data_IF_398109169453
#
_entry.id   IF_398109169453
#
_cell.length_a   1.000
_cell.length_b   1.000
_cell.length_c   1.000
_cell.angle_alpha   90.00
_cell.angle_beta   90.00
_cell.angle_gamma   90.00
#
_symmetry.space_group_name_H-M   'P 1'
#
loop_
_entity.id
_entity.type
_entity.pdbx_description
1 polymer ?
#
# COMPACT_ATOMS: atom_id res chain seq x y z
N UNK A 1 -14.78 37.48 20.01
CA UNK A 1 -13.21 37.54 20.45
C UNK A 1 -12.37 38.59 21.53
N UNK A 2 -11.70 38.40 22.09
CA UNK A 2 -11.27 39.62 22.70
C UNK A 2 -9.69 39.61 21.84
N UNK A 3 -9.23 40.76 22.00
CA UNK A 3 -8.37 41.41 20.96
C UNK A 3 -6.46 40.60 21.14
N UNK A 4 -6.64 40.03 22.51
CA UNK A 4 -5.73 39.43 23.43
C UNK A 4 -5.56 37.67 22.60
N UNK A 5 -6.80 37.17 22.43
CA UNK A 5 -7.16 35.90 21.95
C UNK A 5 -7.03 35.89 20.48
N UNK A 6 -6.87 36.95 19.66
CA UNK A 6 -6.99 37.02 18.38
C UNK A 6 -5.10 37.14 18.11
N UNK A 7 -4.89 38.06 18.69
CA UNK A 7 -3.37 37.96 18.70
C UNK A 7 -2.22 36.58 19.20
N UNK A 8 -3.31 36.27 19.76
CA UNK A 8 -2.80 34.75 20.59
C UNK A 8 -2.92 33.55 18.93
N UNK A 9 -4.01 33.56 18.61
CA UNK A 9 -4.39 32.48 17.58
C UNK A 9 -3.15 33.11 16.43
N UNK A 10 -2.90 34.32 16.31
CA UNK A 10 -2.07 34.76 14.82
C UNK A 10 -0.64 34.21 15.78
N UNK A 11 -0.37 33.88 16.86
CA UNK A 11 0.97 33.58 16.80
C UNK A 11 1.10 32.25 16.45
N UNK A 12 0.00 31.42 17.51
CA UNK A 12 -0.42 30.05 17.06
C UNK A 12 0.24 29.81 15.21
N UNK A 13 -0.73 30.24 14.98
CA UNK A 13 -1.11 29.93 13.37
C UNK A 13 0.31 30.10 12.73
N UNK A 14 1.41 31.05 13.27
CA UNK A 14 2.83 31.43 12.64
C UNK A 14 3.69 30.55 12.88
N UNK A 15 3.68 29.80 14.37
CA UNK A 15 4.28 29.08 14.84
C UNK A 15 3.90 27.52 14.07
N UNK A 16 2.58 27.08 14.02
CA UNK A 16 2.41 25.70 13.05
C UNK A 16 2.62 25.80 11.82
N UNK A 17 2.73 27.14 11.17
CA UNK A 17 3.10 27.26 9.71
C UNK A 17 4.77 27.10 9.60
N UNK A 18 5.37 27.73 10.44
CA UNK A 18 6.99 27.12 10.58
C UNK A 18 7.46 25.86 10.76
N UNK A 19 6.42 25.65 11.71
CA UNK A 19 6.90 24.02 11.96
C UNK A 19 6.32 22.64 10.43
N UNK A 20 5.59 23.09 9.70
CA UNK A 20 4.95 22.36 8.25
C UNK A 20 5.67 22.74 7.27
N UNK A 21 6.17 23.83 7.36
CA UNK A 21 7.43 24.65 6.07
C UNK A 21 8.77 24.10 6.44
N UNK A 22 9.26 24.49 7.84
CA UNK A 22 10.39 24.43 8.10
C UNK A 22 10.92 23.88 8.70
N UNK A 23 10.34 22.97 9.85
CA UNK A 23 10.55 21.72 10.88
C UNK A 23 10.30 20.49 10.47
N UNK A 24 9.46 20.38 9.66
CA UNK A 24 9.40 19.17 9.54
C UNK A 24 9.02 19.18 7.65
N UNK A 25 10.58 19.07 6.81
CA UNK A 25 10.59 19.24 5.50
C UNK A 25 10.17 17.55 4.73
N UNK A 26 9.82 16.43 5.56
CA UNK A 26 9.41 15.63 5.00
C UNK A 26 7.25 15.81 5.01
N UNK A 27 7.14 16.65 5.59
CA UNK A 27 5.41 17.01 5.43
C UNK A 27 4.18 16.74 4.14
N UNK A 28 5.06 17.73 3.48
CA UNK A 28 4.69 17.64 2.10
C UNK A 28 4.57 16.15 1.10
N UNK A 29 5.98 15.41 1.05
CA UNK A 29 6.03 14.55 0.23
C UNK A 29 5.34 13.58 1.09
N UNK A 30 5.10 12.54 2.48
CA UNK A 30 4.28 11.96 2.69
C UNK A 30 3.08 12.70 2.65
N UNK A 31 2.55 13.88 2.96
CA UNK A 31 1.30 14.36 2.65
C UNK A 31 0.56 13.83 1.17
N UNK A 32 1.25 14.34 -0.01
CA UNK A 32 1.17 13.86 -1.13
C UNK A 32 1.10 12.61 -1.47
N UNK A 33 1.85 11.63 -1.23
CA UNK A 33 1.84 10.46 -1.10
C UNK A 33 0.24 9.54 -0.27
N UNK A 34 -0.39 10.28 0.86
CA UNK A 34 -1.10 10.10 1.67
C UNK A 34 -2.48 10.63 0.18
N UNK A 35 -2.11 11.60 0.05
CA UNK A 35 -3.63 12.00 -1.20
C UNK A 35 -3.66 11.46 -1.90
N UNK A 36 -2.99 10.78 -2.75
CA UNK A 36 -2.88 10.18 -4.07
C UNK A 36 -3.36 8.43 -3.40
N UNK A 37 -3.07 7.67 -2.51
CA UNK A 37 -3.45 6.77 -1.61
C UNK A 37 -4.86 6.64 -1.36
N UNK A 38 -5.19 7.57 -0.71
CA UNK A 38 -6.48 7.59 -0.23
C UNK A 38 -7.48 7.88 -0.68
N UNK A 39 -7.90 8.44 -2.16
CA UNK A 39 -9.30 7.80 -2.90
C UNK A 39 -9.55 7.11 -3.94
N UNK A 40 -8.02 6.27 -3.77
CA UNK A 40 -7.94 4.87 -4.42
C UNK A 40 -8.35 3.62 -3.71
N UNK A 41 -7.62 3.81 -2.02
CA UNK A 41 -7.88 2.36 -1.54
C UNK A 41 -8.91 2.69 -0.31
N UNK A 42 -9.05 3.93 0.28
CA UNK A 42 -9.97 4.62 0.58
C UNK A 42 -9.99 4.82 2.00
N UNK A 43 -8.22 4.31 2.51
CA UNK A 43 -8.02 4.14 3.82
C UNK A 43 -6.58 4.84 4.12
N UNK A 44 -5.99 5.71 4.46
CA UNK A 44 -4.46 6.21 4.92
C UNK A 44 -4.35 6.44 6.62
N UNK A 45 -3.36 6.66 6.88
CA UNK A 45 -3.12 6.57 8.30
C UNK A 45 -1.61 7.52 7.99
N UNK A 46 -1.87 8.32 9.00
CA UNK A 46 -0.36 9.38 9.27
C UNK A 46 0.22 9.09 10.95
N UNK A 47 1.27 9.16 11.23
CA UNK A 47 1.76 8.98 12.23
C UNK A 47 2.30 10.06 12.77
N UNK A 48 2.16 10.53 14.03
CA UNK A 48 2.46 11.74 14.73
C UNK A 48 3.34 10.93 15.93
N UNK A 49 4.64 11.58 15.68
CA UNK A 49 5.66 11.77 16.92
C UNK A 49 6.80 12.38 16.82
N UNK A 50 7.32 12.79 18.29
CA UNK A 50 8.37 13.38 18.60
C UNK A 50 9.72 12.44 18.59
N UNK A 51 10.49 12.96 17.58
CA UNK A 51 11.76 12.33 17.65
C UNK A 51 12.80 12.68 18.53
N UNK A 52 12.94 12.02 19.42
CA UNK A 52 14.19 12.58 20.30
C UNK A 52 15.74 12.92 19.98
N UNK A 53 15.53 11.88 18.44
CA UNK A 53 16.93 12.24 18.31
C UNK A 53 17.54 13.55 17.27
N UNK A 54 16.52 13.85 16.20
CA UNK A 54 16.48 15.30 15.89
C UNK A 54 15.64 16.59 16.43
N UNK A 55 15.23 16.11 17.83
CA UNK A 55 14.83 17.01 18.61
C UNK A 55 13.37 18.07 17.95
N UNK A 56 12.62 17.37 16.89
CA UNK A 56 11.65 18.04 16.25
C UNK A 56 9.93 16.92 16.03
N UNK A 57 9.24 17.40 15.72
CA UNK A 57 8.22 16.57 15.75
C UNK A 57 8.23 16.04 14.36
N UNK A 58 7.74 14.64 13.85
CA UNK A 58 7.70 13.80 12.64
C UNK A 58 6.35 13.26 12.51
N UNK A 59 6.23 13.60 10.78
CA UNK A 59 5.23 13.26 10.33
C UNK A 59 5.28 11.91 9.43
N UNK A 60 4.70 11.20 9.29
CA UNK A 60 5.11 9.91 8.51
C UNK A 60 3.37 9.58 8.15
N UNK A 61 3.75 8.91 6.77
CA UNK A 61 2.47 8.53 6.14
C UNK A 61 2.66 6.63 5.93
N UNK A 62 1.29 6.30 6.57
CA UNK A 62 1.36 4.68 6.81
C UNK A 62 0.68 4.26 5.45
N UNK A 63 0.90 3.43 4.72
CA UNK A 63 -0.02 2.44 3.94
C UNK A 63 -0.92 1.47 4.62
N UNK A 64 -1.83 1.65 4.04
CA UNK A 64 -3.14 0.23 4.96
C UNK A 64 -2.51 -0.92 5.12
N UNK A 65 -1.25 -1.32 4.01
CA UNK A 65 -1.08 -2.73 4.23
C UNK A 65 0.09 -2.78 5.12
N UNK A 66 0.10 -1.70 5.86
CA UNK A 66 1.40 -1.83 6.91
C UNK A 66 0.62 -1.46 8.33
N UNK A 67 -0.79 -0.78 8.40
CA UNK A 67 -1.42 -1.01 9.36
C UNK A 67 -2.56 -2.35 10.19
N UNK A 68 -2.34 -3.03 10.75
CA UNK A 68 -3.38 -3.94 11.39
C UNK A 68 -3.87 -3.30 12.39
N UNK A 69 -5.28 -3.84 12.60
CA UNK A 69 -6.39 -3.09 13.76
C UNK A 69 -7.05 -4.42 14.29
N UNK A 70 -7.76 -4.97 15.30
CA UNK A 70 -8.53 -5.93 16.23
C UNK A 70 -9.60 -5.78 15.17
N UNK A 71 -10.45 -7.32 14.37
CA UNK A 71 -11.09 -7.10 14.01
C UNK A 71 -12.58 -6.71 14.43
N UNK A 72 -12.74 -6.27 15.33
CA UNK A 72 -14.12 -5.97 16.19
C UNK A 72 -13.66 -3.97 16.04
N UNK A 73 -12.78 -4.10 16.24
CA UNK A 73 -12.57 -2.14 15.81
C UNK A 73 -12.87 -1.23 14.88
N UNK A 74 -13.82 -0.83 15.21
CA UNK A 74 -14.63 0.47 14.60
C UNK A 74 -13.55 2.02 14.35
N UNK A 75 -13.11 2.36 15.36
CA UNK A 75 -12.00 3.48 15.11
C UNK A 75 -10.80 3.31 16.00
N UNK A 76 -9.57 4.13 16.01
CA UNK A 76 -8.45 3.59 16.92
C UNK A 76 -8.94 4.00 18.80
N UNK A 77 -9.77 5.25 18.67
CA UNK A 77 -9.85 5.00 19.86
C UNK A 77 -10.21 4.05 21.06
N UNK A 78 -11.65 2.81 19.99
CA UNK A 78 -12.18 1.67 20.75
C UNK A 78 -11.27 0.28 20.33
N UNK A 79 -10.01 0.56 19.58
CA UNK A 79 -9.26 -0.75 19.63
C UNK A 79 -7.82 -1.45 20.13
N UNK A 80 -8.46 -2.03 20.93
CA UNK A 80 -7.72 -2.76 22.01
C UNK A 80 -6.05 -2.81 21.64
N UNK A 81 -6.08 -3.12 20.27
CA UNK A 81 -4.94 -3.39 19.80
C UNK A 81 -4.86 -3.07 18.50
N UNK A 82 -3.74 -1.99 17.54
CA UNK A 82 -3.35 -2.20 16.52
C UNK A 82 -1.68 -1.61 16.08
N UNK A 83 -1.58 -2.57 15.08
CA UNK A 83 0.01 -2.92 14.96
C UNK A 83 0.40 -2.39 13.75
N UNK A 84 1.62 -1.60 13.63
CA UNK A 84 2.25 -1.09 12.63
C UNK A 84 3.78 -1.38 12.15
N UNK A 85 3.82 -2.24 11.33
CA UNK A 85 4.54 -2.97 10.43
C UNK A 85 6.20 -2.43 9.60
N UNK A 86 6.60 -2.63 10.13
CA UNK A 86 8.07 -1.26 10.40
C UNK A 86 9.11 -2.12 9.70
N UNK A 87 9.83 -1.27 8.30
CA UNK A 87 10.81 -2.05 7.78
C UNK A 87 11.79 -1.12 7.97
N UNK A 88 13.50 -2.25 8.33
CA UNK A 88 14.57 -1.76 8.98
C UNK A 88 15.63 -2.24 8.12
N UNK A 89 17.00 -1.73 7.40
CA UNK A 89 17.70 -1.84 7.12
C UNK A 89 18.55 -2.35 7.96
N UNK A 90 19.47 -3.31 8.11
CA UNK A 90 20.91 -3.26 9.41
C UNK A 90 21.57 -1.90 10.02
N UNK A 91 21.57 -1.19 8.77
CA UNK A 91 22.31 -0.07 9.24
C UNK A 91 21.59 0.85 9.83
N UNK A 92 20.04 1.11 9.45
CA UNK A 92 19.06 2.25 10.00
C UNK A 92 18.87 1.21 11.70
N UNK A 93 18.63 0.02 11.91
CA UNK A 93 18.28 -0.57 13.23
C UNK A 93 19.92 -0.10 14.22
N UNK A 94 21.10 -0.67 13.62
CA UNK A 94 21.71 0.27 14.31
C UNK A 94 22.08 1.22 14.50
N UNK A 95 21.28 2.14 14.02
CA UNK A 95 21.42 3.42 14.48
C UNK A 95 20.36 3.65 15.66
N UNK A 96 19.59 3.03 15.29
CA UNK A 96 18.27 2.90 16.56
C UNK A 96 18.40 2.55 17.63
N UNK A 97 19.54 1.03 17.24
CA UNK A 97 20.13 0.80 18.64
C UNK A 97 21.19 1.90 19.34
N UNK A 98 22.14 2.04 19.13
CA UNK A 98 22.86 3.08 19.48
C UNK A 98 21.91 4.36 19.85
N UNK A 99 21.00 4.98 19.43
CA UNK A 99 20.13 5.68 19.91
C UNK A 99 19.32 5.53 21.11
N UNK A 100 19.58 4.66 21.12
CA UNK A 100 18.56 3.62 22.51
C UNK A 100 17.29 3.76 22.44
N UNK A 101 17.06 3.62 21.59
CA UNK A 101 15.46 3.32 20.65
C UNK A 101 15.32 1.76 21.02
N UNK A 102 15.78 0.70 20.87
CA UNK A 102 15.79 -0.73 20.46
C UNK A 102 17.13 -1.15 21.71
N UNK A 103 16.93 -2.39 22.06
CA UNK A 103 17.73 -2.88 22.89
C UNK A 103 18.93 -3.61 22.31
N UNK A 104 20.64 -3.78 22.28
CA UNK A 104 20.92 -4.40 21.83
C UNK A 104 20.97 -5.89 21.91
N UNK A 105 20.21 -6.37 20.88
CA UNK A 105 19.96 -8.38 21.23
C UNK A 105 20.63 -8.93 19.69
N UNK A 106 20.84 -10.16 20.06
CA UNK A 106 21.94 -10.48 18.83
C UNK A 106 20.69 -10.94 17.80
N UNK A 107 19.96 -10.76 16.91
CA UNK A 107 19.11 -11.42 15.74
C UNK A 107 19.50 -11.65 14.72
N UNK A 108 19.07 -12.88 14.53
CA UNK A 108 19.67 -13.78 12.80
C UNK A 108 19.52 -12.72 11.65
N UNK A 109 20.21 -12.91 10.84
CA UNK A 109 20.42 -12.66 9.41
C UNK A 109 19.28 -11.98 9.05
N UNK A 110 18.70 -11.34 8.88
CA UNK A 110 17.14 -10.81 7.58
C UNK A 110 17.11 -11.45 6.44
N UNK A 111 15.96 -12.13 6.65
CA UNK A 111 15.88 -12.84 5.21
C UNK A 111 15.58 -12.37 4.46
N UNK A 112 16.41 -12.38 2.97
CA UNK A 112 15.65 -11.71 1.55
C UNK A 112 13.92 -12.44 1.09
N UNK A 113 13.55 -13.37 2.09
CA UNK A 113 12.64 -13.75 1.52
C UNK A 113 10.92 -13.58 1.82
N UNK A 114 11.10 -12.10 2.26
CA UNK A 114 9.74 -11.59 2.41
C UNK A 114 9.14 -10.87 1.30
N UNK A 115 9.39 -11.73 0.28
CA UNK A 115 8.08 -11.49 -1.04
C UNK A 115 6.77 -12.19 -0.90
N UNK A 116 5.83 -11.23 -0.29
CA UNK A 116 4.54 -11.13 -0.34
C UNK A 116 3.82 -11.24 -1.71
N UNK A 117 2.78 -12.52 -2.19
CA UNK A 117 2.22 -12.49 -3.55
C UNK A 117 1.50 -11.10 -4.23
N UNK A 118 1.40 -10.28 -2.82
CA UNK A 118 0.72 -8.83 -2.71
C UNK A 118 2.38 -7.66 -3.39
N UNK A 119 3.38 -8.20 -2.61
CA UNK A 119 4.71 -7.31 -3.21
C UNK A 119 5.12 -7.48 -4.75
N UNK A 120 4.95 -8.90 -4.80
CA UNK A 120 5.31 -9.68 -6.22
C UNK A 120 4.85 -8.58 -7.21
N UNK A 121 2.74 -8.87 -6.63
CA UNK A 121 2.25 -8.13 -7.94
C UNK A 121 2.16 -6.83 -7.87
N UNK A 122 2.69 -6.08 -6.73
CA UNK A 122 2.92 -4.47 -7.10
C UNK A 122 4.20 -3.80 -8.27
N UNK A 123 5.18 -4.73 -7.54
CA UNK A 123 6.38 -4.87 -8.27
C UNK A 123 6.06 -5.10 -10.11
N UNK A 124 5.20 -6.15 -10.31
CA UNK A 124 4.91 -6.50 -11.67
C UNK A 124 4.22 -5.34 -12.08
N UNK A 125 3.05 -5.05 -11.29
CA UNK A 125 2.09 -3.42 -12.17
C UNK A 125 3.50 -2.16 -12.44
N UNK A 126 4.21 -2.14 -11.17
CA UNK A 126 5.49 -0.98 -11.42
C UNK A 126 6.45 -1.36 -12.18
N UNK A 127 6.92 -2.57 -13.22
CA UNK A 127 7.62 -2.93 -14.09
C UNK A 127 8.38 -3.26 -13.38
N UNK A 128 8.69 -3.38 -12.22
CA UNK A 128 10.16 -3.99 -11.51
C UNK A 128 10.01 -5.28 -12.06
N UNK A 129 11.02 -5.94 -12.32
CA UNK A 129 11.60 -7.08 -12.00
C UNK A 129 11.46 -7.61 -10.51
N UNK A 130 10.71 -8.78 -10.08
CA UNK A 130 11.25 -9.74 -8.52
C UNK A 130 12.60 -9.73 -8.70
N UNK A 131 13.29 -9.18 -8.14
CA UNK A 131 14.52 -9.40 -8.04
C UNK A 131 14.73 -10.52 -6.60
N UNK A 132 16.07 -11.24 -7.27
CA UNK A 132 16.47 -12.32 -6.34
C UNK A 132 17.32 -11.73 -5.06
N UNK A 133 17.65 -10.02 -5.45
CA UNK A 133 18.85 -9.46 -4.88
C UNK A 133 18.10 -8.18 -3.75
N UNK A 134 17.06 -8.93 -3.31
CA UNK A 134 16.43 -7.85 -2.55
C UNK A 134 17.28 -7.59 -0.84
N UNK A 135 17.49 -6.63 -1.44
CA UNK A 135 18.03 -5.80 0.63
C UNK A 135 17.45 -6.51 1.48
N UNK A 136 18.51 -7.18 2.34
CA UNK A 136 17.47 -7.73 3.44
C UNK A 136 16.87 -6.31 4.30
N UNK A 137 15.84 -6.86 4.94
CA UNK A 137 15.31 -6.02 5.83
C UNK A 137 14.62 -6.80 7.05
N UNK A 138 15.07 -5.86 8.23
CA UNK A 138 14.08 -5.97 9.22
C UNK A 138 12.61 -6.00 9.11
N UNK A 139 11.98 -6.93 9.63
CA UNK A 139 10.71 -6.81 10.18
C UNK A 139 10.58 -6.39 11.29
N UNK A 140 9.57 -5.10 11.80
CA UNK A 140 9.46 -4.80 12.85
C UNK A 140 8.06 -4.40 13.27
N UNK A 141 7.18 -5.15 14.00
CA UNK A 141 6.12 -4.95 14.90
C UNK A 141 5.61 -3.98 15.83
N UNK A 142 5.45 -2.66 15.37
CA UNK A 142 5.49 -1.71 16.89
C UNK A 142 3.68 -2.09 17.21
N UNK A 143 3.44 -2.67 18.38
CA UNK A 143 2.22 -2.95 18.76
C UNK A 143 1.76 -1.90 20.14
N UNK A 144 0.64 -1.39 19.49
CA UNK A 144 -0.17 -0.68 20.78
C UNK A 144 -1.10 -1.63 21.21
N UNK A 145 -0.82 -1.93 22.25
CA UNK A 145 -2.05 -3.25 23.22
C UNK A 145 -2.10 -2.57 24.71
N UNK A 146 -2.88 -2.97 25.23
CA UNK A 146 -3.00 -2.78 26.94
C UNK A 146 -1.98 -4.26 27.48
N UNK A 147 -1.83 -3.79 28.54
CA UNK A 147 -0.40 -4.68 29.26
C UNK A 147 -0.65 -4.48 30.57
N UNK A 148 -1.30 -5.56 31.35
CA UNK A 148 -0.24 -6.53 32.96
C UNK A 148 0.90 -6.33 33.44
N UNK A 149 1.66 -5.25 33.48
CA UNK A 149 3.19 -5.64 32.88
C UNK A 149 3.95 -5.47 34.78
N UNK A 150 2.84 -4.43 35.82
CA UNK A 150 3.65 -3.45 36.73
C UNK A 150 2.61 -4.94 37.99
N UNK A 151 1.94 -5.53 37.81
CA UNK A 151 1.05 -6.46 38.80
C UNK A 151 -0.03 -5.27 39.44
N UNK A 152 -0.41 -4.52 38.57
CA UNK A 152 -1.47 -3.58 38.66
C UNK A 152 -2.67 -4.21 38.80
N UNK A 153 -4.14 -3.58 38.78
CA UNK A 153 -5.13 -4.46 38.99
C UNK A 153 -5.75 -3.90 37.76
N UNK A 154 -5.28 -2.90 36.55
CA UNK A 154 -5.65 -3.08 35.64
C UNK A 154 -4.83 -3.20 34.45
N UNK A 155 -5.02 -3.55 33.36
CA UNK A 155 -3.81 -3.28 31.99
C UNK A 155 -4.05 -1.88 31.70
N UNK A 156 -2.93 -1.51 31.28
CA UNK A 156 -2.16 -0.10 31.16
C UNK A 156 -2.14 -0.38 29.56
N UNK A 157 -2.16 0.85 28.44
CA UNK A 157 -1.37 1.37 27.37
C UNK A 157 0.06 0.74 27.30
N UNK A 158 0.98 0.14 26.77
CA UNK A 158 1.99 0.42 26.27
C UNK A 158 2.14 -0.09 24.98
N UNK A 159 3.66 0.00 24.32
CA UNK A 159 4.29 0.30 22.97
C UNK A 159 5.43 -0.97 22.78
N UNK A 160 4.44 -2.10 22.44
CA UNK A 160 5.39 -3.22 22.05
C UNK A 160 6.67 -3.22 20.96
N UNK A 161 7.91 -2.90 20.71
CA UNK A 161 8.34 -3.57 18.89
C UNK A 161 8.77 -4.75 19.59
N UNK A 162 8.98 -5.46 18.15
CA UNK A 162 8.84 -6.88 18.21
C UNK A 162 9.48 -7.65 16.55
N UNK A 163 10.43 -7.56 16.55
CA UNK A 163 11.04 -8.43 15.50
C UNK A 163 10.84 -9.69 15.16
N UNK A 164 10.02 -9.87 13.80
CA UNK A 164 9.25 -10.39 13.59
C UNK A 164 9.63 -12.03 13.05
N UNK A 165 10.81 -12.08 12.46
CA UNK A 165 11.54 -13.54 12.71
C UNK A 165 11.85 -14.13 14.03
N UNK A 166 12.52 -13.40 14.76
CA UNK A 166 13.12 -13.75 16.10
C UNK A 166 11.89 -14.49 17.11
N UNK A 167 11.10 -13.15 17.16
CA UNK A 167 10.06 -12.42 17.78
C UNK A 167 11.12 -12.21 19.48
N UNK A 168 12.05 -11.33 19.07
CA UNK A 168 12.69 -11.17 20.44
C UNK A 168 11.73 -9.33 20.40
N UNK A 169 11.25 -9.05 21.65
CA UNK A 169 11.38 -7.78 21.90
C UNK A 169 12.20 -6.94 21.87
N UNK A 170 12.32 -6.15 21.13
CA UNK A 170 13.61 -4.95 21.18
C UNK A 170 12.94 -3.44 22.10
N UNK A 171 12.01 -3.50 22.10
CA UNK A 171 11.61 -2.63 23.08
C UNK A 171 9.98 -2.28 23.76
N UNK A 172 10.21 -2.00 24.95
CA UNK A 172 8.94 -1.64 25.67
C UNK A 172 8.49 -0.35 26.14
N UNK A 173 7.82 0.46 25.90
CA UNK A 173 7.39 1.77 26.21
C UNK A 173 5.94 1.81 27.08
N UNK A 174 5.83 2.60 27.97
CA UNK A 174 4.52 3.46 28.37
C UNK A 174 4.12 4.09 27.75
N UNK A 175 2.85 3.64 26.70
CA UNK A 175 1.89 4.65 26.08
C UNK A 175 0.86 5.59 26.38
N UNK A 176 0.99 5.84 27.80
CA UNK A 176 0.18 7.20 28.56
C UNK A 176 1.20 8.06 29.23
N UNK A 177 0.50 9.37 29.93
CA UNK A 177 1.63 10.42 30.68
C UNK A 177 1.58 9.57 32.19
N UNK A 178 3.09 9.79 32.29
CA UNK A 178 3.42 9.65 34.13
C UNK A 178 1.86 10.14 34.99
N UNK A 179 2.10 11.69 34.69
CA UNK A 179 0.89 12.27 35.81
C UNK A 179 -0.49 12.37 35.35
N UNK A 180 -1.18 11.38 34.12
CA UNK A 180 -2.03 10.57 34.45
C UNK A 180 -2.65 10.13 35.38
N UNK A 181 -3.52 9.97 36.22
CA UNK A 181 -4.06 9.21 37.06
C UNK A 181 -5.08 7.87 36.09
N UNK A 182 -5.95 8.26 35.50
CA UNK A 182 -6.33 7.34 34.42
C UNK A 182 -5.75 6.59 33.35
N UNK A 183 -4.52 6.66 32.92
CA UNK A 183 -3.47 6.56 32.14
C UNK A 183 -3.86 6.43 30.88
N UNK A 184 -4.48 7.65 30.10
CA UNK A 184 -5.27 7.36 29.03
C UNK A 184 -4.33 7.17 27.84
N UNK A 185 -4.84 6.58 27.15
CA UNK A 185 -3.81 5.88 25.69
C UNK A 185 -3.41 6.76 25.02
N UNK A 186 -1.98 7.53 24.68
CA UNK A 186 -1.69 8.63 23.56
C UNK A 186 -2.09 8.18 21.79
N UNK A 187 -2.58 8.63 21.26
CA UNK A 187 -3.29 8.14 19.99
C UNK A 187 -1.53 9.04 19.02
N UNK A 188 -0.56 8.05 18.47
CA UNK A 188 0.06 8.65 17.56
C UNK A 188 -0.30 8.46 16.19
N UNK A 189 -1.12 7.96 15.87
CA UNK A 189 -2.31 7.62 14.59
C UNK A 189 -3.24 7.98 14.11
N UNK A 190 -3.50 8.87 13.46
CA UNK A 190 -4.60 9.80 12.86
C UNK A 190 -4.87 8.50 11.68
N UNK A 191 -6.25 8.08 11.79
CA UNK A 191 -6.73 7.31 9.84
C UNK A 191 -7.61 8.05 9.47
N UNK A 192 -7.51 8.21 8.15
CA UNK A 192 -8.19 9.35 7.19
C UNK A 192 -8.84 8.24 6.39
N UNK A 193 -10.52 7.95 6.10
CA UNK A 193 -10.94 7.65 5.38
C UNK A 193 -11.68 8.38 4.02
N UNK A 194 -11.41 8.00 3.32
CA UNK A 194 -11.94 8.72 1.69
C UNK A 194 -13.89 8.64 1.93
N UNK A 195 -14.38 7.67 1.76
CA UNK A 195 -15.68 7.16 2.41
C UNK A 195 -16.18 6.36 3.47
N UNK A 196 -16.83 6.41 4.26
CA UNK A 196 -16.84 5.77 5.33
C UNK A 196 -17.61 4.61 5.07
N UNK A 197 -16.65 3.40 5.42
CA UNK A 197 -17.30 1.66 4.97
C UNK A 197 -17.86 1.34 6.02
N UNK A 198 -18.54 0.12 5.85
CA UNK A 198 -19.29 -0.39 7.09
C UNK A 198 -18.44 -0.97 8.56
N UNK A 199 -17.23 -1.08 8.37
CA UNK A 199 -16.30 -1.10 9.62
C UNK A 199 -15.13 -0.37 9.89
N UNK A 200 -14.05 -0.44 9.96
CA UNK A 200 -12.74 -0.32 10.83
C UNK A 200 -12.82 1.26 9.17
N UNK A 201 -12.07 0.02 8.21
CA UNK A 201 -11.45 0.83 7.07
C UNK A 201 -12.78 1.59 5.87
N UNK A 202 -12.62 2.40 5.81
CA UNK A 202 -13.09 3.67 4.14
C UNK A 202 -12.97 2.44 2.88
N UNK A 203 -14.11 2.95 1.70
CA UNK A 203 -14.00 2.82 0.40
C UNK A 203 -13.26 3.57 0.16
N UNK A 204 -12.52 3.13 -0.79
CA UNK A 204 -11.80 3.98 -2.24
C UNK A 204 -12.42 3.80 -3.77
N UNK A 205 -11.72 4.11 -4.69
CA UNK A 205 -12.14 4.34 -5.67
C UNK A 205 -12.61 3.00 -6.31
N UNK A 206 -11.30 2.36 -6.26
CA UNK A 206 -11.29 0.65 -6.43
C UNK A 206 -12.52 -0.36 -6.04
N UNK A 207 -13.04 0.13 -5.13
CA UNK A 207 -14.48 -0.46 -4.64
C UNK A 207 -15.37 -0.40 -5.45
N UNK A 208 -15.62 1.24 -6.09
CA UNK A 208 -16.73 1.37 -6.71
C UNK A 208 -16.51 0.95 -8.01
N UNK A 209 -15.76 1.36 -8.76
CA UNK A 209 -15.38 1.38 -10.05
C UNK A 209 -14.48 0.29 -10.59
N UNK A 210 -14.22 -0.74 -9.72
CA UNK A 210 -13.02 -1.99 -10.32
C UNK A 210 -13.86 -2.91 -10.88
N UNK A 211 -15.11 -2.86 -10.41
CA UNK A 211 -16.06 -3.83 -11.36
C UNK A 211 -16.27 -3.28 -13.43
N UNK A 212 -16.74 -2.34 -13.09
CA UNK A 212 -17.31 -1.73 -13.91
C UNK A 212 -15.48 -1.40 -15.16
N UNK A 213 -14.65 -1.06 -14.24
CA UNK A 213 -13.50 -0.84 -15.42
C UNK A 213 -13.16 -2.30 -16.16
N UNK A 214 -13.28 -3.53 -15.23
CA UNK A 214 -12.92 -4.53 -15.75
C UNK A 214 -13.86 -5.02 -16.71
N UNK A 215 -15.53 -4.67 -16.65
CA UNK A 215 -16.32 -4.77 -17.87
C UNK A 215 -16.06 -4.28 -18.70
N UNK A 216 -15.57 -2.78 -18.62
CA UNK A 216 -15.50 -1.77 -20.06
C UNK A 216 -13.96 -2.29 -20.81
N UNK A 217 -12.81 -3.03 -19.68
CA UNK A 217 -11.90 -3.49 -20.70
C UNK A 217 -12.02 -4.94 -21.31
N UNK A 218 -12.66 -5.62 -20.70
CA UNK A 218 -13.45 -6.94 -21.56
C UNK A 218 -14.14 -6.43 -22.68
N UNK A 219 -14.52 -5.38 -22.83
CA UNK A 219 -15.55 -5.17 -23.98
C UNK A 219 -14.89 -4.29 -25.29
N UNK A 220 -13.62 -3.58 -24.81
CA UNK A 220 -12.82 -3.15 -25.56
C UNK A 220 -12.01 -4.50 -25.79
N UNK A 221 -11.44 -5.60 -25.12
CA UNK A 221 -10.72 -6.30 -25.64
C UNK A 221 -11.47 -7.25 -26.62
N UNK A 222 -12.63 -7.46 -26.70
CA UNK A 222 -13.73 -7.95 -27.63
C UNK A 222 -13.82 -7.38 -28.56
N UNK A 223 -13.89 -5.77 -28.93
CA UNK A 223 -14.23 -5.02 -29.93
C UNK A 223 -12.85 -5.34 -30.80
N UNK A 224 -11.60 -5.21 -30.02
CA UNK A 224 -10.12 -5.29 -30.78
C UNK A 224 -9.87 -6.93 -31.50
N UNK A 225 -10.72 -7.91 -30.46
CA UNK A 225 -10.31 -8.80 -31.35
C UNK A 225 -11.49 -8.92 -32.47
N UNK A 226 -12.75 -8.80 -32.53
CA UNK A 226 -13.44 -8.48 -33.60
C UNK A 226 -12.56 -7.87 -34.83
N UNK A 227 -12.53 -6.94 -34.52
CA UNK A 227 -11.65 -5.97 -35.63
C UNK A 227 -10.55 -7.28 -36.16
N UNK A 228 -10.05 -7.59 -35.23
CA UNK A 228 -8.94 -7.95 -35.68
C UNK A 228 -9.45 -9.50 -36.50
N UNK A 229 -10.86 -9.65 -36.39
CA UNK A 229 -11.04 -10.88 -37.42
C UNK A 229 -11.55 -10.52 -38.35
N UNK A 230 -12.08 -8.91 -38.56
CA UNK A 230 -12.46 -8.38 -39.60
C UNK A 230 -12.01 -8.37 -40.56
N UNK A 231 -10.54 -7.76 -40.39
CA UNK A 231 -9.74 -7.56 -41.27
C UNK A 231 -8.83 -8.45 -41.36
N UNK A 232 -8.54 -9.63 -40.98
CA UNK A 232 -8.06 -11.18 -41.18
C UNK A 232 -8.92 -12.19 -40.90
N UNK A 233 -9.73 -12.34 -41.79
CA UNK A 233 -11.11 -13.29 -41.55
C UNK A 233 -10.01 -14.71 -41.94
N UNK A 234 -10.19 -15.62 -40.87
CA UNK A 234 -9.47 -16.92 -40.96
C UNK A 234 -10.25 -17.46 -41.57
N UNK A 235 -10.18 -19.00 -42.12
CA UNK A 235 -11.10 -19.97 -42.83
C UNK A 235 -10.93 -20.99 -43.15
N UNK A 236 -11.33 -21.96 -43.16
CA UNK A 236 -11.28 -23.50 -43.81
C UNK A 236 -10.89 -23.67 -44.96
N UNK A 237 -9.79 -24.22 -45.60
CA UNK A 237 -9.48 -24.30 -47.23
C UNK A 237 -9.56 -26.16 -47.28
N UNK A 238 -10.78 -26.25 -48.47
CA UNK A 238 -10.87 -27.34 -48.87
C UNK A 238 -9.24 -27.94 -49.14
N UNK A 239 -9.45 -29.94 -48.51
CA UNK A 239 -7.59 -30.00 -49.19
C UNK A 239 -7.90 -30.31 -50.78
N UNK A 240 -7.07 -29.90 -51.12
CA UNK A 240 -6.60 -29.72 -52.60
C UNK A 240 -6.73 -28.49 -53.75
N UNK A 241 -7.70 -27.60 -53.29
CA UNK A 241 -7.33 -25.88 -53.20
C UNK A 241 -5.91 -25.34 -53.28
N UNK A 242 -5.01 -24.71 -54.07
CA UNK A 242 -4.07 -24.21 -53.94
C UNK A 242 -3.83 -22.80 -54.15
N UNK A 243 -3.65 -21.82 -53.52
CA UNK A 243 -4.21 -20.37 -53.08
C UNK A 243 -2.14 -19.87 -53.24
N UNK A 244 -2.12 -18.61 -54.41
CA UNK A 244 -0.84 -18.16 -54.80
C UNK A 244 -0.37 -17.86 -53.53
N UNK A 245 0.63 -17.61 -53.25
CA UNK A 245 1.30 -17.42 -51.68
C UNK A 245 0.53 -17.72 -50.81
N UNK A 246 0.36 -18.99 -50.48
CA UNK A 246 -0.48 -19.34 -49.49
C UNK A 246 -0.08 -19.42 -47.87
N UNK A 247 1.15 -18.87 -47.95
CA UNK A 247 1.80 -19.06 -46.16
C UNK A 247 1.99 -17.01 -46.46
N UNK A 248 1.28 -16.23 -47.30
CA UNK A 248 1.80 -15.23 -46.78
C UNK A 248 0.34 -14.76 -46.66
N UNK A 249 0.25 -13.73 -45.54
CA UNK A 249 -0.90 -12.94 -44.79
C UNK A 249 -1.68 -11.95 -46.38
N UNK A 250 -2.90 -11.91 -46.23
CA UNK A 250 -3.47 -11.51 -47.51
C UNK A 250 -3.67 -9.67 -46.99
N UNK A 251 -2.92 -8.77 -47.70
CA UNK A 251 -3.21 -7.44 -47.57
C UNK A 251 -4.67 -7.08 -47.59
N UNK A 252 -4.80 -5.54 -46.83
CA UNK A 252 -6.37 -5.10 -47.36
C UNK A 252 -6.32 -4.68 -48.66
N UNK A 253 -7.71 -5.06 -49.37
CA UNK A 253 -7.69 -4.91 -50.60
C UNK A 253 -6.79 -5.73 -51.81
N UNK A 254 -5.84 -6.33 -51.53
CA UNK A 254 -5.26 -7.90 -51.89
C UNK A 254 -6.46 -8.80 -52.48
N UNK A 255 -6.24 -9.14 -53.76
CA UNK A 255 -6.97 -10.50 -54.50
C UNK A 255 -6.49 -11.23 -54.60
N UNK A 256 -6.06 -12.41 -54.45
CA UNK A 256 -5.24 -13.91 -54.44
C UNK A 256 -6.12 -14.40 -55.35
N UNK A 257 -5.23 -15.37 -56.57
CA UNK A 257 -5.97 -15.83 -57.06
C UNK A 257 -5.75 -17.36 -56.71
N UNK A 258 -6.86 -18.43 -56.80
CA UNK A 258 -7.47 -19.56 -56.59
C UNK A 258 -7.60 -20.73 -57.52
N UNK A 259 -6.73 -21.57 -57.54
CA UNK A 259 -6.26 -22.93 -58.66
C UNK A 259 -7.45 -23.54 -57.82
N UNK A 260 -8.51 -23.70 -58.52
CA UNK A 260 -9.44 -24.67 -58.26
C UNK A 260 -9.98 -25.72 -59.35
N UNK A 261 -9.44 -27.04 -59.24
CA UNK A 261 -9.61 -27.68 -60.78
C UNK A 261 -11.17 -28.94 -60.34
N UNK A 262 -11.78 -28.67 -60.76
CA UNK A 262 -13.77 -29.04 -60.70
C UNK A 262 -13.77 -29.01 -58.99
N UNK A 263 -14.35 -28.34 -58.27
CA UNK A 263 -15.12 -27.98 -57.14
C UNK A 263 -15.26 -26.61 -57.60
N UNK A 264 -16.81 -26.58 -56.80
CA UNK A 264 -17.27 -25.54 -56.81
C UNK A 264 -16.72 -24.49 -55.63
N UNK A 265 -16.23 -23.12 -56.51
CA UNK A 265 -15.39 -22.46 -55.24
C UNK A 265 -16.42 -21.80 -54.02
N UNK A 266 -17.84 -21.85 -54.24
CA UNK A 266 -18.38 -21.59 -52.83
C UNK A 266 -18.80 -22.58 -51.94
N UNK A 267 -18.49 -23.88 -52.35
CA UNK A 267 -18.12 -24.91 -50.90
C UNK A 267 -16.47 -25.22 -50.71
N UNK A 268 -15.68 -24.48 -51.56
CA UNK A 268 -14.02 -24.65 -50.98
C UNK A 268 -13.43 -24.30 -49.89
N UNK A 269 -14.13 -22.89 -49.72
CA UNK A 269 -13.38 -22.21 -48.76
C UNK A 269 -14.78 -21.71 -47.86
N UNK A 270 -14.93 -21.89 -46.81
CA UNK A 270 -15.53 -21.30 -45.37
C UNK A 270 -14.76 -20.22 -44.62
#
# INVERSE_FOLDING_TARGET
STPEKELQANRVQSFMNYQLTEQMPEYFDEFERMLFHLPLIGSAFKKLYYDATTKRPHSEFISIDQFYVSYYATDLANADRYTHVIYRSPVELAKDIRAGVYQDIDLPTPSSNNITPFTEKMDTILGLSPSSDNDPQYVLLEQHCYLNIEDEDEACPYIVTIEEQSKEVLSIRRNYKQDDLNKEKINHFVHYRFVPGFGFYGLGLIHFLGNLTMSATAAMRSLIDAGQFANLPGGFKAKGVRMVGDNEPISPGEFKEVEATGIDLSKAIV
#
